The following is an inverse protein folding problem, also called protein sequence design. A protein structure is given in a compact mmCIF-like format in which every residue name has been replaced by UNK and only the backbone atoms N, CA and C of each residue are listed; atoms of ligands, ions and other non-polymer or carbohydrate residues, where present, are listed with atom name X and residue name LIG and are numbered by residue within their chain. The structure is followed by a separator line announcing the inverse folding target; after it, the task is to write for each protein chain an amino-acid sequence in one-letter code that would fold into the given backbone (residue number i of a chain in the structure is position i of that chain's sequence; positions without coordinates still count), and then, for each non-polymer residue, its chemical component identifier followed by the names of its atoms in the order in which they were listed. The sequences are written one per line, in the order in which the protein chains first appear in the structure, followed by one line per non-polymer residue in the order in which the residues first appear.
data_IF_961181323146
#
_entry.id   IF_961181323146
#
_cell.length_a   1.000
_cell.length_b   1.000
_cell.length_c   1.000
_cell.angle_alpha   90.00
_cell.angle_beta   90.00
_cell.angle_gamma   90.00
#
_symmetry.space_group_name_H-M   'P 1'
#
loop_
_entity.id
_entity.type
_entity.pdbx_description
1 polymer ?
#
# COMPACT_ATOMS: atom_id res chain seq x y z
N UNK A 1 2.87 0.06 -21.11
CA UNK A 1 3.36 0.82 -19.89
C UNK A 1 2.78 0.33 -18.96
N UNK A 2 3.42 0.26 -17.52
CA UNK A 2 3.12 0.28 -16.18
C UNK A 2 2.91 1.20 -15.33
N UNK A 3 1.53 0.66 -14.78
CA UNK A 3 0.67 1.90 -14.52
C UNK A 3 0.59 2.26 -12.85
N UNK A 4 0.63 0.69 -11.99
CA UNK A 4 0.61 0.28 -10.81
C UNK A 4 2.11 -0.15 -10.14
N UNK A 5 2.81 0.36 -9.08
CA UNK A 5 3.47 -0.15 -8.09
C UNK A 5 2.98 -0.66 -7.07
N UNK A 6 3.79 -1.63 -6.51
CA UNK A 6 3.47 -2.49 -5.26
C UNK A 6 4.66 -2.06 -4.67
N UNK A 7 4.31 -1.99 -3.37
CA UNK A 7 5.42 -1.31 -2.14
C UNK A 7 5.26 -2.30 -1.17
N UNK A 8 6.34 -3.28 -1.17
CA UNK A 8 6.16 -4.48 -0.09
C UNK A 8 7.98 -4.55 0.30
N UNK A 9 8.15 -3.25 0.64
CA UNK A 9 9.62 -3.02 1.16
C UNK A 9 9.55 -2.89 2.97
N UNK A 10 10.84 -2.94 3.51
CA UNK A 10 10.81 -2.63 5.62
C UNK A 10 10.14 -1.06 4.70
N UNK A 11 9.52 -0.62 6.01
CA UNK A 11 9.45 0.71 6.55
C UNK A 11 10.49 2.07 6.02
N UNK A 12 11.57 1.45 6.24
CA UNK A 12 12.56 2.49 6.19
C UNK A 12 13.28 2.75 4.46
N UNK A 13 12.64 2.21 3.77
CA UNK A 13 12.69 1.95 2.58
C UNK A 13 11.83 2.66 1.26
N UNK A 14 10.53 2.58 2.25
CA UNK A 14 9.19 2.66 1.18
C UNK A 14 9.16 3.82 0.75
N UNK A 15 9.25 4.87 1.63
CA UNK A 15 9.79 6.16 0.49
C UNK A 15 10.52 6.30 -0.56
N UNK A 16 11.64 5.86 -0.56
CA UNK A 16 12.66 5.78 -1.44
C UNK A 16 11.66 5.34 -2.52
N UNK A 17 11.15 3.98 -2.93
CA UNK A 17 10.45 2.85 -3.54
C UNK A 17 9.53 3.83 -4.03
N UNK A 18 8.67 4.06 -3.57
CA UNK A 18 7.50 5.39 -4.00
C UNK A 18 8.21 6.31 -5.22
N UNK A 19 9.14 7.08 -4.57
CA UNK A 19 10.15 8.48 -5.56
C UNK A 19 10.49 7.66 -6.46
N UNK A 20 11.09 6.54 -6.60
CA UNK A 20 11.22 5.53 -8.02
C UNK A 20 10.55 5.10 -8.95
N UNK A 21 8.92 4.84 -7.96
CA UNK A 21 7.89 4.40 -9.18
C UNK A 21 7.08 5.76 -9.38
N UNK A 22 7.13 6.96 -8.94
CA UNK A 22 6.61 7.97 -9.44
C UNK A 22 7.62 8.71 -10.18
N UNK A 23 9.10 8.95 -10.08
CA UNK A 23 9.36 9.06 -11.54
C UNK A 23 9.79 8.10 -12.64
N UNK A 24 9.66 6.82 -12.38
CA UNK A 24 8.98 6.05 -13.52
C UNK A 24 7.49 6.22 -13.74
N UNK A 25 7.13 6.84 -13.72
CA UNK A 25 5.67 7.89 -13.99
C UNK A 25 4.22 6.94 -14.01
N UNK A 26 4.23 5.66 -12.79
CA UNK A 26 3.11 5.19 -12.08
C UNK A 26 2.41 6.14 -12.10
N UNK A 27 1.12 5.46 -12.25
CA UNK A 27 -0.35 6.40 -11.70
C UNK A 27 -1.24 6.19 -10.19
N UNK A 28 -1.04 4.54 -10.21
CA UNK A 28 -1.12 4.28 -8.90
C UNK A 28 -0.29 3.24 -7.85
N UNK A 29 -0.20 3.92 -6.17
CA UNK A 29 0.73 2.94 -5.34
C UNK A 29 0.11 2.56 -4.39
N UNK A 30 0.26 0.86 -4.23
CA UNK A 30 -0.59 0.15 -3.18
C UNK A 30 0.72 -0.37 -2.33
N UNK A 31 0.62 0.18 -0.96
CA UNK A 31 1.74 0.66 -0.08
C UNK A 31 1.15 -0.25 1.16
N UNK A 32 2.14 -1.27 1.06
CA UNK A 32 2.13 -2.77 2.02
C UNK A 32 2.74 -2.35 3.32
N UNK A 33 3.70 -1.60 3.09
CA UNK A 33 4.91 -1.32 4.64
C UNK A 33 3.75 -0.40 5.10
N UNK A 34 4.57 -0.78 6.99
CA UNK A 34 3.97 -0.18 7.68
C UNK A 34 4.55 1.35 7.94
N UNK A 35 4.25 1.90 7.11
CA UNK A 35 4.89 3.91 6.97
C UNK A 35 3.47 4.24 6.07
N UNK A 36 3.58 5.48 6.56
CA UNK A 36 3.10 6.61 5.60
C UNK A 36 4.24 7.23 4.84
N UNK A 37 3.93 7.05 3.44
CA UNK A 37 4.73 7.44 2.31
C UNK A 37 3.77 9.02 1.91
N UNK A 38 4.68 9.98 1.29
CA UNK A 38 4.26 11.10 0.54
C UNK A 38 4.17 10.61 -0.75
N UNK A 39 3.49 10.96 -1.96
CA UNK A 39 3.13 11.03 -3.16
C UNK A 39 3.14 11.94 -3.73
N UNK A 40 3.51 12.74 -5.13
CA UNK A 40 2.53 13.41 -6.12
C UNK A 40 1.04 13.75 -6.18
N UNK A 41 0.25 14.40 -6.30
CA UNK A 41 -0.99 14.40 -6.10
C UNK A 41 -1.95 13.45 -7.38
N UNK A 42 -1.44 13.74 -8.45
CA UNK A 42 -1.23 13.26 -9.25
C UNK A 42 -0.95 11.43 -9.34
N UNK A 43 -0.60 10.92 -8.22
CA UNK A 43 -0.68 9.40 -8.05
C UNK A 43 -1.64 9.33 -6.89
N UNK A 44 -2.54 7.98 -7.10
CA UNK A 44 -3.52 7.32 -5.94
C UNK A 44 -2.76 6.28 -5.57
N UNK A 45 -2.23 6.84 -4.36
CA UNK A 45 -2.10 6.38 -3.14
C UNK A 45 -2.94 5.21 -2.46
N UNK A 46 -2.48 3.78 -2.06
CA UNK A 46 -3.70 2.91 -1.14
C UNK A 46 -2.74 2.27 -0.26
N UNK A 47 -2.63 2.69 1.00
CA UNK A 47 -2.36 2.07 2.22
C UNK A 47 -3.13 0.80 2.59
N UNK A 48 -2.39 -0.34 2.74
CA UNK A 48 -2.84 -2.00 2.98
C UNK A 48 -2.77 -2.36 4.38
N UNK A 49 -3.69 -2.53 4.81
CA UNK A 49 -3.25 -2.96 6.08
C UNK A 49 -3.83 -4.34 6.32
N UNK A 50 -3.26 -5.73 5.98
CA UNK A 50 -3.92 -7.34 5.76
C UNK A 50 -4.14 -7.53 7.27
N UNK A 51 -3.61 -6.55 8.50
CA UNK A 51 -3.94 -6.98 9.84
C UNK A 51 -5.29 -6.61 10.34
N UNK A 52 -5.87 -5.36 9.85
CA UNK A 52 -7.49 -5.40 10.10
C UNK A 52 -8.36 -6.02 9.25
N UNK A 53 -8.08 -6.80 7.75
CA UNK A 53 -8.37 -7.05 6.83
C UNK A 53 -8.85 -8.41 7.55
N UNK A 54 -7.89 -8.92 7.97
CA UNK A 54 -7.70 -10.33 8.86
C UNK A 54 -8.92 -10.13 10.20
N UNK A 55 -8.84 -9.34 10.73
CA UNK A 55 -9.30 -9.11 11.94
C UNK A 55 -10.58 -8.98 12.00
N UNK A 56 -10.93 -8.52 10.59
CA UNK A 56 -12.61 -7.97 10.34
C UNK A 56 -13.25 -9.43 9.74
N UNK A 57 -12.35 -10.09 9.23
CA UNK A 57 -12.35 -11.56 8.36
C UNK A 57 -12.91 -12.33 9.43
N UNK A 58 -12.37 -12.57 10.68
CA UNK A 58 -12.26 -13.14 11.79
C UNK A 58 -13.51 -13.17 12.65
N UNK A 59 -13.74 -11.66 12.86
CA UNK A 59 -15.09 -11.28 13.91
C UNK A 59 -16.46 -11.83 13.04
N UNK A 60 -16.44 -11.76 11.75
CA UNK A 60 -17.16 -12.27 11.17
C UNK A 60 -17.51 -13.98 11.24
N UNK A 61 -16.77 -14.23 11.33
CA UNK A 61 -16.62 -15.57 11.48
C UNK A 61 -17.61 -16.27 12.52
N UNK A 62 -16.65 -15.79 13.61
CA UNK A 62 -16.80 -15.41 15.35
C UNK A 62 -18.93 -15.66 15.18
N UNK A 63 -19.08 -14.78 14.57
CA UNK A 63 -20.73 -14.56 14.75
C UNK A 63 -21.47 -15.39 13.63
N UNK A 64 -20.60 -15.74 12.73
CA UNK A 64 -21.54 -17.74 12.25
C UNK A 64 -20.84 -18.76 12.97
N UNK A 65 -20.39 -18.76 13.61
CA UNK A 65 -20.30 -20.12 14.84
C UNK A 65 -20.82 -19.67 16.19
#
# INVERSE_FOLDING_TARGET
QIKIGVITTPATSAQEVADKLAKGGVKGILNFAPVRISVPKEIRLKNVDLSMQLETLSYFLRKLT
#
